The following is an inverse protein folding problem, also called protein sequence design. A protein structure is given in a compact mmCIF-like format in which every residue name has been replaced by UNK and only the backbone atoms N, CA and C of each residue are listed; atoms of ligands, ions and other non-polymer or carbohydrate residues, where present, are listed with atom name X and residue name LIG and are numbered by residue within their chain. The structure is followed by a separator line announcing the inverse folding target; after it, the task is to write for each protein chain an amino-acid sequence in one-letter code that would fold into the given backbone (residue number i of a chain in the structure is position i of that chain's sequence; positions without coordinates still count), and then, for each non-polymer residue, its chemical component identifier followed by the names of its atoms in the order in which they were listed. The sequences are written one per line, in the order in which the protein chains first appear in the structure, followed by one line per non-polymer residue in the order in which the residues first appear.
data_IF_256187029412
#
_entry.id   IF_256187029412
#
_cell.length_a   1.000
_cell.length_b   1.000
_cell.length_c   1.000
_cell.angle_alpha   90.00
_cell.angle_beta   90.00
_cell.angle_gamma   90.00
#
_symmetry.space_group_name_H-M   'P 1'
#
loop_
_entity.id
_entity.type
_entity.pdbx_description
1 polymer ?
#
# COMPACT_ATOMS: atom_id res chain seq x y z
N UNK A 1 -11.33 21.35 3.76
CA UNK A 1 -9.77 20.49 3.26
C UNK A 1 -10.13 20.56 1.86
N UNK A 2 -9.37 20.88 1.61
CA UNK A 2 -8.53 21.12 0.30
C UNK A 2 -8.85 19.96 -0.68
N UNK A 3 -9.68 19.84 -2.30
CA UNK A 3 -9.85 19.07 -2.64
C UNK A 3 -8.48 17.82 -2.81
N UNK A 4 -7.27 18.28 -2.75
CA UNK A 4 -6.18 17.03 -2.93
C UNK A 4 -5.55 16.47 -1.18
N UNK A 5 -6.22 17.60 -0.31
CA UNK A 5 -6.16 16.69 0.97
C UNK A 5 -7.45 15.44 1.00
N UNK A 6 -8.62 15.88 0.48
CA UNK A 6 -9.78 15.05 0.07
C UNK A 6 -9.60 13.37 -0.18
N UNK A 7 -8.42 13.91 -1.47
CA UNK A 7 -8.49 13.04 -2.54
C UNK A 7 -7.24 12.02 -1.89
N UNK A 8 -6.41 12.73 -0.97
CA UNK A 8 -5.20 11.95 0.06
C UNK A 8 -5.84 11.09 0.78
N UNK A 9 -7.17 11.78 2.10
CA UNK A 9 -7.86 10.30 2.17
C UNK A 9 -8.24 9.68 1.97
N UNK A 10 -8.97 10.01 0.78
CA UNK A 10 -9.33 8.54 -0.07
C UNK A 10 -8.32 7.63 -0.54
N UNK A 11 -7.45 7.59 -1.39
CA UNK A 11 -6.55 7.52 -1.58
C UNK A 11 -5.81 6.30 -0.47
N UNK A 12 -5.20 6.98 0.72
CA UNK A 12 -4.62 6.49 2.35
C UNK A 12 -5.52 5.46 2.30
N UNK A 13 -7.19 5.82 2.23
CA UNK A 13 -7.81 4.59 2.83
C UNK A 13 -7.85 3.50 2.29
N UNK A 14 -8.14 3.85 0.75
CA UNK A 14 -8.38 2.72 -0.23
C UNK A 14 -7.23 1.91 -0.35
N UNK A 15 -5.92 2.36 -0.39
CA UNK A 15 -4.62 1.38 0.24
C UNK A 15 -4.65 0.74 1.07
N UNK A 16 -4.69 1.43 2.47
CA UNK A 16 -4.92 0.57 3.70
C UNK A 16 -5.94 -0.59 3.33
N UNK A 17 -7.04 -0.74 3.23
CA UNK A 17 -8.59 -0.97 3.17
C UNK A 17 -7.97 -2.22 2.20
N UNK A 18 -7.87 -2.06 0.35
CA UNK A 18 -7.60 -2.68 -0.22
C UNK A 18 -6.14 -4.12 0.53
N UNK A 19 -5.17 -3.75 0.51
CA UNK A 19 -4.30 -3.90 0.48
C UNK A 19 -3.90 -4.55 1.96
N UNK A 20 -4.78 -4.46 3.05
CA UNK A 20 -4.99 -4.59 4.34
C UNK A 20 -5.77 -6.16 4.14
N UNK A 21 -6.79 -6.08 3.66
CA UNK A 21 -7.86 -7.14 3.26
C UNK A 21 -6.76 -8.43 2.14
N UNK A 22 -5.87 -8.13 1.02
CA UNK A 22 -5.33 -9.16 0.14
C UNK A 22 -4.39 -8.94 1.34
N UNK A 23 -3.34 -8.59 2.12
CA UNK A 23 -2.16 -9.02 2.87
C UNK A 23 -3.16 -10.19 4.24
N UNK A 24 -4.29 -9.56 4.79
CA UNK A 24 -4.82 -10.89 5.39
C UNK A 24 -5.10 -12.33 4.91
N UNK A 25 -5.88 -12.03 3.70
CA UNK A 25 -6.05 -13.00 3.12
C UNK A 25 -5.26 -14.29 2.49
N UNK A 26 -3.94 -13.46 2.32
CA UNK A 26 -2.35 -14.37 1.88
C UNK A 26 -1.88 -14.86 3.10
N UNK A 27 -2.27 -13.77 4.25
CA UNK A 27 -1.34 -14.51 5.59
C UNK A 27 -2.35 -15.70 6.18
N UNK A 28 -3.90 -15.48 5.78
CA UNK A 28 -4.86 -16.91 6.51
C UNK A 28 -4.98 -17.98 5.84
N UNK A 29 -4.34 -18.12 3.94
CA UNK A 29 -4.23 -18.85 3.35
C UNK A 29 -2.84 -19.73 3.71
N UNK A 30 -1.82 -19.02 4.10
CA UNK A 30 -0.70 -19.82 4.28
C UNK A 30 -0.77 -20.29 5.90
N UNK A 31 -1.44 -19.83 6.95
CA UNK A 31 -1.41 -20.40 7.96
C UNK A 31 -2.24 -21.92 7.93
N UNK A 32 -3.65 -21.66 7.49
CA UNK A 32 -4.06 -23.23 6.62
C UNK A 32 -3.44 -24.09 5.86
N UNK A 33 -2.28 -23.64 5.77
CA UNK A 33 -1.77 -25.32 4.75
C UNK A 33 -2.89 -25.07 3.18
N UNK A 34 -3.42 -23.92 2.80
CA UNK A 34 -4.00 -23.89 1.67
C UNK A 34 -3.61 -23.07 0.56
N UNK A 35 -2.49 -22.73 0.82
CA UNK A 35 -1.75 -21.45 0.01
C UNK A 35 -1.53 -22.14 -1.59
N UNK A 36 -2.36 -21.41 -2.53
CA UNK A 36 -2.57 -21.54 -3.93
C UNK A 36 -1.85 -20.42 -4.70
N UNK A 37 -1.03 -20.73 -5.39
CA UNK A 37 -0.21 -19.60 -6.19
C UNK A 37 -1.24 -19.03 -7.40
N UNK A 38 -1.93 -19.87 -7.84
CA UNK A 38 -2.76 -19.37 -8.62
C UNK A 38 -4.25 -18.11 -8.46
N UNK A 39 -4.62 -18.53 -6.88
CA UNK A 39 -5.43 -17.89 -6.44
C UNK A 39 -5.05 -16.65 -5.28
N UNK A 40 -3.55 -17.00 -4.86
CA UNK A 40 -2.72 -15.83 -4.69
C UNK A 40 -2.88 -14.40 -5.37
N UNK A 41 -2.23 -15.03 -6.89
CA UNK A 41 -1.69 -14.39 -8.32
C UNK A 41 -3.45 -13.31 -8.33
N UNK A 42 -4.43 -14.14 -8.23
CA UNK A 42 -6.00 -13.71 -9.00
C UNK A 42 -6.40 -12.65 -7.67
N UNK A 43 -6.19 -12.98 -6.41
CA UNK A 43 -5.86 -11.98 -5.20
C UNK A 43 -5.24 -10.60 -5.47
N UNK A 44 -4.28 -10.54 -6.05
CA UNK A 44 -3.09 -9.93 -6.06
C UNK A 44 -3.92 -8.89 -7.62
N UNK A 45 -3.91 -9.11 -8.54
CA UNK A 45 -4.40 -9.01 -9.69
C UNK A 45 -5.95 -8.05 -9.32
N UNK A 46 -6.81 -8.84 -8.70
CA UNK A 46 -8.33 -8.10 -8.17
C UNK A 46 -8.55 -6.61 -7.07
N UNK A 47 -6.70 -6.85 -6.23
CA UNK A 47 -6.61 -5.99 -5.33
C UNK A 47 -6.60 -4.84 -6.01
N UNK A 48 -5.56 -4.91 -7.08
CA UNK A 48 -5.32 -4.01 -8.08
C UNK A 48 -6.39 -3.35 -8.91
N UNK A 49 -7.11 -3.71 -9.56
CA UNK A 49 -8.10 -3.55 -10.37
C UNK A 49 -9.06 -2.99 -9.44
N UNK A 50 -9.51 -3.48 -8.45
CA UNK A 50 -10.31 -2.65 -7.26
C UNK A 50 -9.99 -1.35 -6.79
N UNK A 51 -8.36 -1.70 -6.51
CA UNK A 51 -7.90 0.03 -5.82
C UNK A 51 -7.38 1.16 -7.07
N UNK A 52 -7.67 0.83 -8.14
CA UNK A 52 -7.89 1.58 -9.78
C UNK A 52 -9.02 2.24 -9.82
N UNK A 53 -9.72 0.84 -9.97
CA UNK A 53 -11.57 1.36 -9.56
C UNK A 53 -12.59 2.61 -8.52
N UNK A 54 -11.49 2.10 -7.26
CA UNK A 54 -11.81 2.92 -6.29
C UNK A 54 -11.15 4.38 -6.34
N UNK A 55 -9.73 4.30 -6.92
CA UNK A 55 -9.50 5.94 -6.78
C UNK A 55 -9.60 6.91 -8.51
N UNK A 56 -10.51 5.92 -9.21
CA UNK A 56 -11.11 6.72 -10.29
C UNK A 56 -12.72 7.23 -9.60
N UNK A 57 -13.14 6.04 -9.32
CA UNK A 57 -14.51 6.46 -8.64
C UNK A 57 -14.26 7.61 -7.46
N UNK A 58 -13.15 7.42 -6.79
CA UNK A 58 -13.18 8.57 -6.15
C UNK A 58 -13.15 10.22 -6.49
N UNK A 59 -12.11 10.13 -7.53
CA UNK A 59 -11.68 11.40 -8.35
C UNK A 59 -12.77 12.21 -8.99
N UNK A 60 -13.59 11.14 -9.28
CA UNK A 60 -14.98 11.30 -10.57
C UNK A 60 -15.63 12.37 -9.40
N UNK A 61 -16.24 11.21 -8.27
CA UNK A 61 -16.75 12.51 -7.00
C UNK A 61 -16.43 13.40 -6.49
N UNK A 62 -15.28 13.98 -6.14
CA UNK A 62 -14.85 14.60 -5.41
C UNK A 62 -14.27 15.65 -6.10
N UNK A 63 -13.93 15.82 -8.04
CA UNK A 63 -14.10 16.25 -9.03
C UNK A 63 -15.65 17.25 -9.04
N UNK A 64 -16.65 16.50 -8.89
CA UNK A 64 -17.84 16.82 -9.10
C UNK A 64 -18.10 17.67 -7.88
N UNK A 65 -17.68 17.14 -6.71
CA UNK A 65 -18.21 18.13 -5.27
C UNK A 65 -17.48 19.24 -5.13
N UNK A 66 -15.70 19.55 -5.69
CA UNK A 66 -15.27 20.31 -5.49
C UNK A 66 -15.19 21.25 -6.51
N UNK A 67 -16.26 21.20 -7.99
CA UNK A 67 -15.96 22.35 -8.68
C UNK A 67 -14.85 22.56 -9.49
N UNK A 68 -14.49 24.11 -9.31
CA UNK A 68 -13.59 25.31 -10.04
C UNK A 68 -12.45 24.60 -8.99
N UNK A 69 -12.37 24.13 -8.02
CA UNK A 69 -11.38 24.00 -7.20
C UNK A 69 -10.84 22.84 -7.80
N UNK A 70 -11.23 21.49 -8.11
CA UNK A 70 -10.56 20.52 -8.79
C UNK A 70 -9.95 20.71 -10.06
N UNK A 71 -9.63 21.76 -10.52
CA UNK A 71 -8.83 22.36 -11.63
C UNK A 71 -7.90 23.19 -11.13
N UNK A 72 -7.77 23.67 -9.88
CA UNK A 72 -7.13 24.71 -9.03
C UNK A 72 -5.46 24.10 -9.21
N UNK A 73 -4.43 24.86 -10.03
CA UNK A 73 -2.95 24.17 -10.07
C UNK A 73 -2.61 24.37 -8.40
N UNK A 74 -1.70 22.95 -8.01
CA UNK A 74 -1.40 22.85 -6.95
C UNK A 74 -0.41 23.65 -6.41
N UNK A 75 -0.43 24.45 -5.14
CA UNK A 75 0.06 25.58 -4.75
C UNK A 75 1.02 24.85 -4.13
N UNK A 76 2.54 25.89 -3.93
CA UNK A 76 3.90 25.89 -3.98
C UNK A 76 3.66 25.20 -2.39
N UNK A 77 2.85 25.05 -1.34
CA UNK A 77 2.90 24.43 -0.08
C UNK A 77 2.71 22.82 -0.62
N UNK A 78 1.86 22.88 -0.73
CA UNK A 78 0.93 21.45 -1.78
C UNK A 78 2.45 20.55 -2.27
N UNK A 79 2.74 21.22 -3.15
CA UNK A 79 4.56 20.72 -3.98
C UNK A 79 5.34 20.03 -2.38
N UNK A 80 5.65 21.61 -1.97
CA UNK A 80 6.71 20.92 -0.62
C UNK A 80 6.26 19.73 0.26
N UNK A 81 4.84 19.72 0.51
CA UNK A 81 4.32 18.78 1.04
C UNK A 81 4.65 17.27 0.37
N UNK A 82 4.19 16.90 -0.85
CA UNK A 82 4.64 15.92 -1.67
C UNK A 82 5.78 15.70 -1.68
N UNK A 83 7.19 16.67 -1.85
CA UNK A 83 8.42 16.21 -1.95
C UNK A 83 8.76 15.30 -1.02
N UNK A 84 8.31 16.37 0.56
CA UNK A 84 8.66 15.90 2.02
C UNK A 84 7.91 14.68 2.20
N UNK A 85 7.32 14.46 1.45
CA UNK A 85 6.52 12.59 1.65
C UNK A 85 7.60 12.10 0.87
N UNK A 86 8.12 11.93 -0.09
CA UNK A 86 8.63 11.08 -0.98
C UNK A 86 10.25 10.48 -0.04
N UNK A 87 10.63 11.73 1.03
CA UNK A 87 11.93 11.53 2.02
C UNK A 87 11.57 10.53 3.06
N UNK A 88 10.46 10.76 3.71
CA UNK A 88 9.54 9.66 4.55
C UNK A 88 9.40 8.80 4.17
N UNK A 89 9.02 8.27 2.95
CA UNK A 89 8.41 7.21 2.05
C UNK A 89 9.68 6.38 1.67
N UNK A 90 10.77 6.83 1.01
CA UNK A 90 12.37 6.53 0.90
C UNK A 90 12.75 5.54 2.00
N UNK A 91 12.83 6.50 3.18
CA UNK A 91 13.52 5.87 4.38
C UNK A 91 12.63 4.83 4.95
N UNK A 92 11.46 4.95 4.85
CA UNK A 92 10.73 3.67 4.92
C UNK A 92 11.16 2.44 4.05
N UNK A 93 11.19 2.97 2.98
CA UNK A 93 11.23 1.32 2.07
C UNK A 93 12.23 0.92 2.20
N UNK A 94 13.25 2.09 2.48
CA UNK A 94 15.11 1.16 2.26
C UNK A 94 15.02 0.49 3.75
N UNK A 95 14.62 0.85 5.15
CA UNK A 95 15.08 0.51 6.35
C UNK A 95 13.83 -0.95 5.94
N UNK A 96 12.71 -1.28 5.63
CA UNK A 96 11.94 -2.48 5.63
C UNK A 96 12.66 -3.29 4.69
N UNK A 97 13.36 -3.14 3.25
CA UNK A 97 13.85 -3.39 2.21
C UNK A 97 14.96 -4.54 3.04
N UNK A 98 15.82 -3.11 4.23
CA UNK A 98 17.26 -4.10 4.75
C UNK A 98 16.87 -5.17 5.54
N UNK A 99 15.52 -4.40 6.41
CA UNK A 99 14.81 -5.45 7.41
C UNK A 99 14.93 -6.96 6.67
N UNK A 100 13.55 -6.68 5.30
CA UNK A 100 13.46 -8.35 4.63
C UNK A 100 14.83 -8.80 4.23
N UNK A 101 16.01 -7.98 3.43
CA UNK A 101 17.25 -8.99 3.96
C UNK A 101 17.29 -9.50 4.53
N UNK A 102 17.68 -9.12 5.44
CA UNK A 102 18.43 -9.93 7.14
C UNK A 102 17.39 -10.76 7.77
N UNK A 103 16.17 -10.31 7.39
CA UNK A 103 14.86 -11.23 8.32
C UNK A 103 14.61 -12.38 7.27
N UNK A 104 14.90 -12.65 5.82
CA UNK A 104 14.30 -13.56 5.00
C UNK A 104 14.53 -15.07 5.55
N UNK A 105 15.74 -15.55 6.20
CA UNK A 105 15.60 -16.86 6.33
C UNK A 105 14.55 -16.90 7.37
N UNK A 106 14.79 -16.64 8.88
CA UNK A 106 13.43 -16.47 9.33
C UNK A 106 12.08 -16.49 9.04
N UNK A 107 12.27 -15.54 7.95
CA UNK A 107 10.64 -15.20 7.23
C UNK A 107 10.14 -16.82 6.63
N UNK A 108 11.44 -17.24 6.21
CA UNK A 108 11.13 -18.41 5.03
C UNK A 108 11.21 -19.69 6.06
N UNK A 109 12.11 -19.48 7.57
CA UNK A 109 11.37 -20.61 8.29
C UNK A 109 10.25 -20.69 8.88
N UNK A 110 9.51 -19.50 9.19
CA UNK A 110 8.11 -19.24 9.72
C UNK A 110 7.16 -19.85 8.42
N UNK A 111 7.13 -18.91 7.60
CA UNK A 111 6.34 -19.70 6.63
C UNK A 111 6.27 -21.51 6.28
N UNK A 112 7.43 -21.99 6.30
CA UNK A 112 7.34 -23.68 6.03
C UNK A 112 6.62 -24.12 7.64
N UNK A 113 7.24 -23.44 8.42
CA UNK A 113 6.48 -24.06 9.97
C UNK A 113 5.00 -23.85 9.38
N UNK A 114 4.41 -23.18 8.95
CA UNK A 114 2.75 -23.00 8.47
C UNK A 114 2.35 -23.86 7.41
N UNK A 115 3.32 -23.79 6.63
CA UNK A 115 3.23 -24.95 5.52
C UNK A 115 4.29 -26.03 5.59
N UNK A 116 3.71 -27.62 5.94
CA UNK A 116 5.23 -28.81 6.33
C UNK A 116 5.58 -29.41 5.02
N UNK A 117 5.03 -28.93 4.01
CA UNK A 117 4.97 -29.47 2.37
C UNK A 117 4.43 -28.28 1.91
N UNK A 118 5.83 -27.07 1.58
CA UNK A 118 5.45 -25.82 0.68
C UNK A 118 5.05 -26.43 -0.81
N UNK A 119 4.47 -25.89 -1.53
CA UNK A 119 4.45 -25.72 -3.10
C UNK A 119 6.06 -25.28 -3.49
N UNK A 120 5.99 -25.55 -4.70
CA UNK A 120 7.24 -25.14 -5.50
C UNK A 120 6.45 -23.28 -6.04
N UNK A 121 8.12 -22.69 -5.63
CA UNK A 121 7.74 -21.07 -5.92
C UNK A 121 6.92 -20.29 -4.80
N UNK A 122 6.71 -21.07 -3.30
CA UNK A 122 6.48 -20.47 -2.51
C UNK A 122 7.37 -19.26 -2.04
N UNK A 123 8.39 -19.62 -1.64
CA UNK A 123 9.74 -18.51 -1.10
C UNK A 123 9.49 -17.50 -2.36
N UNK A 124 9.36 -17.37 -3.35
CA UNK A 124 9.30 -16.16 -4.32
C UNK A 124 8.61 -15.40 -3.67
N UNK A 125 7.12 -15.96 -4.16
CA UNK A 125 5.70 -15.87 -3.92
C UNK A 125 5.69 -15.13 -2.56
N UNK A 126 6.29 -15.57 -1.41
CA UNK A 126 6.01 -14.94 0.27
C UNK A 126 7.39 -13.26 0.16
N UNK A 127 8.46 -13.41 -0.54
CA UNK A 127 9.71 -12.83 -1.07
C UNK A 127 8.93 -11.28 -1.46
N UNK A 128 8.17 -11.78 -2.36
CA UNK A 128 7.47 -10.85 -3.22
C UNK A 128 6.64 -10.13 -2.83
N UNK A 129 5.55 -11.28 -1.43
CA UNK A 129 4.54 -10.40 -1.16
C UNK A 129 5.24 -9.29 0.39
N UNK A 130 6.12 -9.57 0.83
CA UNK A 130 6.69 -9.07 1.99
C UNK A 130 7.12 -7.43 0.93
N UNK A 131 7.97 -7.83 -0.01
CA UNK A 131 8.31 -6.89 -0.54
C UNK A 131 6.93 -5.61 -0.85
N UNK A 132 5.95 -6.12 -1.60
CA UNK A 132 5.04 -5.66 -1.85
C UNK A 132 4.37 -4.91 -0.90
N UNK A 133 4.71 -5.38 0.61
CA UNK A 133 4.06 -4.96 1.74
C UNK A 133 5.15 -3.63 2.37
N UNK A 134 6.06 -3.70 1.74
CA UNK A 134 7.13 -2.96 2.08
C UNK A 134 7.16 -1.55 1.33
N UNK A 135 6.48 -1.53 -0.29
CA UNK A 135 5.74 -0.29 -1.12
C UNK A 135 5.19 -0.10 -0.26
N UNK A 136 3.64 -0.41 -0.08
CA UNK A 136 2.54 -0.46 -0.07
C UNK A 136 2.49 0.84 1.83
N UNK A 137 3.83 0.25 2.62
CA UNK A 137 4.03 0.99 4.05
C UNK A 137 4.43 1.94 3.68
N UNK A 138 5.51 2.11 2.46
CA UNK A 138 6.50 3.29 2.51
C UNK A 138 5.13 4.38 1.76
N UNK A 139 4.20 3.97 1.20
CA UNK A 139 3.14 4.93 0.07
C UNK A 139 2.06 5.30 1.92
N UNK A 140 1.88 4.44 2.55
CA UNK A 140 1.07 5.39 3.71
C UNK A 140 1.79 6.08 4.55
N UNK A 141 3.18 5.88 4.17
CA UNK A 141 4.16 6.94 4.89
C UNK A 141 4.44 8.12 4.16
N UNK A 142 4.40 7.97 3.05
CA UNK A 142 4.25 9.09 1.59
C UNK A 142 2.54 10.11 2.10
N UNK A 143 1.61 9.30 2.35
CA UNK A 143 0.20 9.90 2.40
C UNK A 143 -0.02 9.77 4.07
N UNK A 144 0.57 9.64 4.69
CA UNK A 144 0.44 9.95 6.68
C UNK A 144 1.37 11.24 6.73
N UNK A 145 2.48 11.55 5.75
CA UNK A 145 3.94 12.63 5.83
C UNK A 145 2.66 14.19 5.76
N UNK A 146 2.05 13.82 4.45
CA UNK A 146 1.38 14.82 3.50
C UNK A 146 0.25 15.10 4.08
N UNK A 147 -0.90 14.09 4.88
CA UNK A 147 -1.82 14.10 6.13
C UNK A 147 -1.54 15.24 7.29
N UNK A 148 -0.50 15.07 7.78
CA UNK A 148 0.06 15.53 8.83
C UNK A 148 0.66 16.84 8.22
N UNK A 149 0.82 17.52 7.63
CA UNK A 149 1.64 18.41 7.34
C UNK A 149 0.37 19.72 6.97
N UNK A 150 -0.92 18.77 6.45
CA UNK A 150 -2.29 19.88 6.25
C UNK A 150 -2.85 20.09 7.31
N UNK A 151 -3.06 19.00 8.06
CA UNK A 151 -3.36 19.69 9.56
C UNK A 151 -2.51 20.43 10.24
N UNK A 152 -1.17 20.48 10.16
CA UNK A 152 -0.76 21.40 11.00
C UNK A 152 -0.32 22.91 10.48
N UNK A 153 -0.20 22.92 9.32
CA UNK A 153 0.03 24.21 8.05
C UNK A 153 -1.63 24.67 8.36
N UNK A 154 -2.69 24.02 8.14
CA UNK A 154 -3.70 24.92 8.20
C UNK A 154 -4.31 26.34 9.37
#
# INVERSE_FOLDING_TARGET
MAFREKMLWASASATLLLWGWYFARFVTQLQAGRFDQGVAVGNFITTIALLVAVQIVAAIVLAIMSGREASAPADDRERAFALGGYRVAYFVLAALVVTLMLAGPILLRIANEWTPAPPPGMAPVLLGNALLFALVAAELAHSGYQLFRYRRGG
#
